data_IF_071377948540
#
_entry.id   IF_071377948540
#
_cell.length_a   1.000
_cell.length_b   1.000
_cell.length_c   1.000
_cell.angle_alpha   90.00
_cell.angle_beta   90.00
_cell.angle_gamma   90.00
#
_symmetry.space_group_name_H-M   'P 1'
#
loop_
_entity.id
_entity.type
_entity.pdbx_description
1 polymer ?
#
# COMPACT_ATOMS: atom_id res chain seq x y z
N UNK A 1 58.59 -24.44 -32.67
CA UNK A 1 57.77 -24.82 -33.85
C UNK A 1 56.81 -23.62 -33.97
N UNK A 2 56.50 -22.58 -35.26
CA UNK A 2 55.27 -21.64 -35.27
C UNK A 2 53.58 -21.91 -34.97
N UNK A 3 53.21 -21.25 -34.66
CA UNK A 3 52.06 -21.07 -35.62
C UNK A 3 51.25 -19.89 -34.58
N UNK A 4 51.23 -18.80 -34.08
CA UNK A 4 50.58 -17.70 -33.91
C UNK A 4 49.58 -17.33 -34.44
N UNK A 5 47.98 -17.59 -34.52
CA UNK A 5 47.29 -17.85 -35.98
C UNK A 5 46.80 -16.03 -35.02
N UNK A 6 47.18 -14.95 -35.95
CA UNK A 6 47.01 -13.51 -35.81
C UNK A 6 45.33 -13.81 -37.15
N UNK A 7 43.97 -13.87 -36.80
CA UNK A 7 43.31 -13.50 -37.01
C UNK A 7 43.35 -12.28 -37.17
N UNK A 8 43.64 -10.94 -38.31
CA UNK A 8 42.85 -9.56 -38.57
C UNK A 8 41.93 -9.92 -39.24
N UNK A 9 40.56 -8.83 -40.16
CA UNK A 9 39.99 -8.56 -40.63
C UNK A 9 38.41 -8.68 -40.21
N UNK A 10 37.46 -7.94 -39.74
CA UNK A 10 37.09 -6.93 -40.86
C UNK A 10 36.72 -5.72 -40.70
N UNK A 11 37.18 -4.43 -40.62
CA UNK A 11 36.42 -2.70 -40.50
C UNK A 11 35.43 -2.94 -41.45
N UNK A 12 33.99 -3.05 -41.43
CA UNK A 12 32.86 -2.75 -41.55
C UNK A 12 32.59 -1.16 -41.74
N UNK A 13 32.97 -0.69 -42.20
CA UNK A 13 32.27 0.94 -42.50
C UNK A 13 31.21 0.48 -42.67
N UNK A 14 30.49 0.45 -42.40
CA UNK A 14 28.83 0.73 -42.71
C UNK A 14 28.39 2.88 -42.26
N UNK A 15 28.59 3.36 -43.38
CA UNK A 15 27.88 4.92 -42.72
C UNK A 15 26.29 4.12 -42.95
N UNK A 16 25.63 4.24 -41.72
CA UNK A 16 24.54 4.25 -41.30
C UNK A 16 24.42 5.43 -40.50
N UNK A 17 24.67 6.56 -40.58
CA UNK A 17 24.18 7.67 -39.65
C UNK A 17 22.44 7.74 -40.22
N UNK A 18 21.57 8.06 -39.12
CA UNK A 18 20.51 8.45 -39.41
C UNK A 18 19.87 6.05 -38.92
N UNK A 19 20.09 6.15 -37.36
CA UNK A 19 19.00 5.64 -36.52
C UNK A 19 18.79 5.57 -35.31
N UNK A 20 19.72 6.03 -34.60
CA UNK A 20 19.53 5.83 -32.81
C UNK A 20 18.47 6.63 -32.40
N UNK A 21 18.35 7.75 -33.01
CA UNK A 21 17.38 8.29 -32.66
C UNK A 21 15.48 8.47 -32.76
N UNK A 22 15.62 7.64 -33.89
CA UNK A 22 14.58 6.91 -34.80
C UNK A 22 14.14 5.49 -33.74
N UNK A 23 15.19 4.69 -33.56
CA UNK A 23 15.10 3.71 -32.38
C UNK A 23 14.79 3.92 -31.16
N UNK A 24 15.37 5.15 -30.78
CA UNK A 24 15.10 5.41 -29.32
C UNK A 24 13.14 6.18 -29.43
N UNK A 25 12.98 6.92 -30.26
CA UNK A 25 11.28 7.21 -30.27
C UNK A 25 10.46 6.08 -30.79
N UNK A 26 11.10 5.05 -31.58
CA UNK A 26 10.22 3.84 -31.77
C UNK A 26 10.11 2.72 -30.49
N UNK A 27 11.25 2.81 -29.60
CA UNK A 27 11.28 2.07 -28.22
C UNK A 27 10.27 2.67 -26.84
N UNK A 28 10.55 4.48 -27.53
CA UNK A 28 9.79 5.35 -26.19
C UNK A 28 8.28 5.36 -26.73
N UNK A 29 7.57 5.58 -28.08
CA UNK A 29 6.36 4.90 -28.30
C UNK A 29 5.68 3.78 -28.63
N UNK A 30 6.55 2.39 -28.50
CA UNK A 30 6.15 1.29 -28.29
C UNK A 30 6.05 0.83 -26.83
N UNK A 31 7.28 1.48 -26.08
CA UNK A 31 6.79 1.54 -24.55
C UNK A 31 5.61 2.75 -24.35
N UNK A 32 5.40 3.45 -24.93
CA UNK A 32 4.28 4.38 -24.29
C UNK A 32 2.66 3.94 -24.74
N UNK A 33 2.83 3.31 -25.62
CA UNK A 33 1.88 2.42 -26.53
C UNK A 33 1.60 1.05 -25.61
N UNK A 34 2.63 0.33 -25.03
CA UNK A 34 2.38 -0.84 -24.09
C UNK A 34 1.94 -0.17 -22.75
N UNK A 35 2.39 0.87 -22.35
CA UNK A 35 2.19 2.03 -21.06
C UNK A 35 0.37 2.30 -21.53
N UNK A 36 0.08 2.55 -22.60
CA UNK A 36 -1.60 3.07 -22.91
C UNK A 36 -2.10 1.43 -22.73
N UNK A 37 -1.82 0.84 -22.88
CA UNK A 37 -2.34 -0.65 -22.62
C UNK A 37 -2.42 -1.46 -21.68
N UNK A 38 -1.28 -0.82 -21.13
CA UNK A 38 -1.07 -1.43 -19.53
C UNK A 38 -0.94 -0.31 -18.28
N UNK A 39 -1.95 0.63 -18.69
CA UNK A 39 -2.44 1.38 -18.00
C UNK A 39 -3.50 0.84 -17.32
N UNK A 40 -3.02 -0.52 -16.77
CA UNK A 40 -3.85 -1.04 -15.25
C UNK A 40 -4.49 -0.21 -14.57
N UNK A 41 -6.25 -0.42 -15.11
CA UNK A 41 -6.75 0.73 -14.40
C UNK A 41 -6.50 0.50 -12.70
N UNK A 42 -6.06 1.49 -12.30
CA UNK A 42 -5.93 1.26 -10.18
C UNK A 42 -7.03 1.84 -10.44
N UNK A 43 -7.73 0.50 -9.53
CA UNK A 43 -8.79 0.54 -9.26
C UNK A 43 -8.92 1.35 -8.11
N UNK A 44 -10.27 2.45 -7.93
CA UNK A 44 -11.14 3.41 -7.05
C UNK A 44 -11.84 2.74 -6.60
N UNK A 45 -11.74 3.77 -5.27
CA UNK A 45 -12.95 3.22 -4.26
C UNK A 45 -14.57 4.11 -4.82
N UNK A 46 -14.67 5.03 -5.72
CA UNK A 46 -15.71 5.47 -6.47
C UNK A 46 -16.75 4.54 -6.96
N UNK A 47 -18.03 4.94 -6.81
CA UNK A 47 -18.99 4.35 -7.70
C UNK A 47 -18.53 4.75 -9.45
N UNK A 48 -18.20 3.31 -9.83
CA UNK A 48 -18.08 3.50 -11.02
C UNK A 48 -19.11 2.00 -11.89
N UNK A 49 -19.21 1.66 -13.12
CA UNK A 49 -19.98 0.85 -13.84
C UNK A 49 -19.41 -0.63 -13.50
N UNK A 50 -18.27 -0.92 -12.73
CA UNK A 50 -17.77 -1.87 -12.65
C UNK A 50 -17.71 -2.15 -10.92
N UNK A 51 -18.05 -0.95 -10.32
CA UNK A 51 -18.53 -1.45 -8.69
C UNK A 51 -20.15 -2.47 -8.67
N UNK A 52 -19.23 -3.40 -7.85
CA UNK A 52 -20.46 -4.52 -7.06
C UNK A 52 -21.87 -3.72 -7.08
N UNK A 53 -22.98 -4.36 -7.01
CA UNK A 53 -24.11 -3.84 -5.95
C UNK A 53 -24.15 -4.00 -4.56
N UNK A 54 -24.55 -3.06 -3.85
CA UNK A 54 -24.93 -2.71 -2.73
C UNK A 54 -25.18 -3.87 -1.62
N UNK A 55 -24.49 -4.61 -0.93
CA UNK A 55 -24.86 -5.92 -0.33
C UNK A 55 -25.18 -5.55 1.23
N UNK A 56 -25.09 -4.10 1.34
CA UNK A 56 -25.31 -3.77 2.80
C UNK A 56 -26.07 -2.37 2.56
N UNK A 57 -26.41 -1.92 3.74
CA UNK A 57 -26.72 -0.07 4.11
C UNK A 57 -25.37 0.28 4.35
N UNK A 58 -25.29 1.66 4.07
CA UNK A 58 -23.91 2.60 3.74
C UNK A 58 -23.44 2.16 5.68
N UNK A 59 -24.46 2.18 6.12
CA UNK A 59 -24.10 2.13 7.90
C UNK A 59 -23.52 1.00 8.58
N UNK A 60 -24.16 -0.06 7.53
CA UNK A 60 -23.38 -1.47 7.91
C UNK A 60 -21.86 -1.60 7.48
N UNK A 61 -21.94 -1.61 6.09
CA UNK A 61 -20.90 -1.04 5.81
C UNK A 61 -19.45 -0.41 6.20
N UNK A 62 -20.12 1.05 6.76
CA UNK A 62 -19.17 1.70 7.51
C UNK A 62 -18.25 0.99 9.02
N UNK A 63 -19.98 0.01 9.57
CA UNK A 63 -19.64 -0.22 10.48
C UNK A 63 -18.34 -1.13 10.44
N UNK A 64 -18.67 -2.03 9.67
CA UNK A 64 -17.35 -3.19 9.01
C UNK A 64 -16.00 -2.23 8.50
N UNK A 65 -16.10 -1.50 8.24
CA UNK A 65 -14.22 -0.34 8.46
C UNK A 65 -14.00 -0.25 9.62
N UNK A 66 -14.96 0.15 10.19
CA UNK A 66 -14.56 0.43 11.89
C UNK A 66 -13.75 -0.66 12.15
N UNK A 67 -14.78 -1.60 12.70
CA UNK A 67 -14.71 -2.67 13.35
C UNK A 67 -13.23 -3.33 12.17
N UNK A 68 -12.81 -3.06 11.19
CA UNK A 68 -11.75 -3.98 10.53
C UNK A 68 -10.25 -3.09 10.56
N UNK A 69 -10.30 -1.98 11.64
CA UNK A 69 -9.61 -0.95 11.84
C UNK A 69 -9.24 -1.57 13.74
N UNK A 70 -8.32 -2.38 13.82
CA UNK A 70 -7.56 -2.66 14.82
C UNK A 70 -6.28 -1.92 15.27
N UNK A 71 -5.80 -1.52 16.09
CA UNK A 71 -4.41 -0.58 16.10
C UNK A 71 -3.64 -1.35 15.60
N UNK A 72 -3.57 -2.71 16.87
CA UNK A 72 -2.31 -3.64 16.88
C UNK A 72 -2.42 -3.77 15.33
N UNK A 73 -3.23 -4.61 14.22
CA UNK A 73 -2.72 -5.17 12.63
C UNK A 73 -2.24 -3.50 11.86
N UNK A 74 -3.13 -2.24 12.12
CA UNK A 74 -2.72 -1.42 11.47
C UNK A 74 -1.46 -1.16 12.01
N UNK A 75 -1.27 -0.93 12.86
CA UNK A 75 0.46 -0.70 13.05
C UNK A 75 1.14 -1.59 12.53
N UNK A 76 0.96 -3.09 12.94
CA UNK A 76 1.85 -4.24 12.04
C UNK A 76 2.28 -3.62 10.82
N UNK A 77 0.96 -3.45 10.18
CA UNK A 77 0.89 -3.24 8.39
C UNK A 77 1.94 -1.88 8.21
N UNK A 78 1.64 -0.85 8.80
CA UNK A 78 2.07 0.38 8.56
C UNK A 78 3.77 0.93 8.86
N UNK A 79 4.11 0.18 9.75
CA UNK A 79 5.26 0.32 10.59
C UNK A 79 6.26 -1.07 9.58
N UNK A 80 7.32 -0.58 9.08
CA UNK A 80 8.07 -1.52 8.64
C UNK A 80 8.79 -2.44 9.80
N UNK A 81 9.03 -3.25 9.38
CA UNK A 81 9.86 -4.37 10.87
C UNK A 81 10.89 -4.35 11.24
N UNK A 82 12.11 -3.84 11.06
CA UNK A 82 13.11 -2.69 11.12
C UNK A 82 12.50 -1.49 12.10
N UNK A 83 11.60 -0.64 12.17
CA UNK A 83 11.04 0.23 12.89
C UNK A 83 10.26 -0.07 14.19
N UNK A 84 9.94 -1.31 14.08
CA UNK A 84 8.99 -2.28 15.13
C UNK A 84 10.01 -3.05 16.15
N UNK A 85 11.34 -3.47 15.64
CA UNK A 85 12.36 -3.73 16.06
C UNK A 85 13.23 -2.80 17.10
N UNK A 86 13.44 -1.61 16.30
CA UNK A 86 13.99 -0.36 16.83
C UNK A 86 13.51 0.02 17.95
N UNK A 87 12.23 0.37 17.78
CA UNK A 87 11.54 0.78 18.80
C UNK A 87 11.08 -0.35 19.78
N UNK A 88 11.16 -1.37 19.75
CA UNK A 88 11.52 -2.76 20.85
C UNK A 88 12.71 -2.49 21.72
N UNK A 89 13.77 -1.92 21.25
CA UNK A 89 14.88 -1.46 21.74
C UNK A 89 15.35 -0.51 22.59
N UNK A 90 14.49 0.67 21.96
CA UNK A 90 14.42 2.03 22.84
C UNK A 90 13.37 1.67 24.27
N UNK A 91 12.57 0.51 24.37
CA UNK A 91 11.75 0.15 25.36
C UNK A 91 12.23 -0.58 26.24
N UNK A 92 13.15 -1.28 25.85
CA UNK A 92 13.71 -2.43 26.61
C UNK A 92 13.42 -3.42 26.43
N UNK A 93 12.46 -4.16 25.54
CA UNK A 93 11.35 -5.20 25.16
C UNK A 93 12.55 -6.28 24.64
N UNK A 94 13.34 -6.69 25.28
CA UNK A 94 14.87 -7.94 24.62
C UNK A 94 14.26 -8.65 24.41
N UNK A 95 13.07 -10.13 24.95
CA UNK A 95 12.38 -11.10 24.56
C UNK A 95 11.79 -10.99 23.08
N UNK A 96 11.60 -9.69 22.39
CA UNK A 96 11.06 -9.14 21.13
C UNK A 96 12.29 -9.51 20.06
N UNK A 97 13.73 -8.63 20.77
CA UNK A 97 15.25 -9.07 19.84
C UNK A 97 15.24 -9.96 19.81
N UNK A 98 15.34 -10.89 20.84
CA UNK A 98 16.01 -12.73 20.74
C UNK A 98 16.05 -13.39 19.96
N UNK A 99 14.59 -13.26 19.42
CA UNK A 99 13.85 -14.10 18.03
C UNK A 99 12.91 -13.49 17.71
N UNK A 100 13.39 -12.47 16.42
CA UNK A 100 12.72 -11.41 15.58
C UNK A 100 11.93 -12.04 14.61
N UNK A 101 12.13 -13.51 14.09
CA UNK A 101 11.80 -14.21 12.96
C UNK A 101 10.20 -14.57 13.65
N UNK A 102 10.16 -14.81 15.36
CA UNK A 102 8.69 -15.60 15.25
C UNK A 102 8.14 -14.41 15.08
N UNK A 103 8.41 -13.33 14.96
CA UNK A 103 7.27 -12.11 15.03
C UNK A 103 6.60 -11.60 13.48
N UNK A 104 7.20 -12.49 12.75
CA UNK A 104 6.70 -12.36 10.92
C UNK A 104 5.56 -13.41 11.11
N UNK A 105 4.30 -13.10 10.44
CA UNK A 105 3.69 -12.85 10.01
C UNK A 105 2.89 -12.36 9.04
N UNK A 106 2.10 -12.69 8.05
CA UNK A 106 1.22 -12.36 6.81
C UNK A 106 0.63 -11.46 7.74
N UNK A 107 0.92 -9.98 7.23
CA UNK A 107 -0.59 -8.80 7.33
C UNK A 107 -1.75 -9.15 7.36
N UNK A 108 -2.07 -10.28 5.97
CA UNK A 108 -3.39 -10.63 5.97
C UNK A 108 -4.21 -11.82 6.89
N UNK A 109 -3.32 -12.52 7.26
CA UNK A 109 -3.53 -13.61 8.05
C UNK A 109 -3.99 -12.84 9.68
N UNK A 110 -2.84 -11.92 10.27
CA UNK A 110 -3.70 -11.27 11.02
C UNK A 110 -4.90 -10.05 11.05
N UNK A 111 -5.18 -9.98 9.72
CA UNK A 111 -6.20 -8.89 9.19
C UNK A 111 -7.59 -9.90 9.57
N UNK A 112 -7.49 -11.17 8.87
CA UNK A 112 -8.61 -11.77 8.54
C UNK A 112 -8.94 -13.33 9.53
N UNK A 113 -7.97 -13.42 10.55
CA UNK A 113 -7.78 -14.17 11.66
C UNK A 113 -7.14 -13.43 12.60
N UNK A 114 -8.14 -13.24 13.37
CA UNK A 114 -7.85 -12.30 15.12
C UNK A 114 -7.11 -13.30 15.58
N UNK A 115 -7.69 -14.32 15.30
CA UNK A 115 -6.79 -15.70 16.25
C UNK A 115 -4.97 -15.75 16.10
N UNK A 116 -4.87 -15.27 15.12
CA UNK A 116 -3.52 -15.51 14.17
C UNK A 116 -2.58 -14.59 15.41
N UNK A 117 -3.03 -14.03 16.06
CA UNK A 117 -1.84 -13.08 17.20
C UNK A 117 -1.48 -13.95 17.95
N UNK A 118 -2.30 -14.94 18.51
CA UNK A 118 -1.61 -15.76 19.69
C UNK A 118 -1.17 -17.16 19.22
N UNK A 119 -0.49 -17.18 18.02
CA UNK A 119 0.72 -17.69 17.64
C UNK A 119 1.91 -17.12 17.82
N UNK A 120 2.14 -15.66 18.56
CA UNK A 120 2.55 -15.11 18.53
C UNK A 120 3.32 -15.54 20.24
N UNK A 121 2.22 -15.81 21.02
CA UNK A 121 1.89 -16.62 22.16
C UNK A 121 1.26 -15.11 23.14
N UNK A 122 0.84 -15.24 24.57
CA UNK A 122 0.67 -13.92 25.07
C UNK A 122 1.15 -12.91 25.57
N UNK A 123 2.80 -13.76 26.28
CA UNK A 123 3.31 -11.86 26.49
C UNK A 123 4.40 -11.87 25.49
N UNK A 124 4.53 -12.00 24.04
CA UNK A 124 5.36 -11.71 23.48
C UNK A 124 3.91 -11.02 22.63
N UNK A 125 2.79 -11.30 22.40
CA UNK A 125 1.67 -10.62 22.07
C UNK A 125 1.35 -8.76 22.77
N UNK A 126 1.64 -9.00 23.96
CA UNK A 126 0.79 -8.13 24.92
C UNK A 126 2.76 -6.99 24.79
N UNK A 127 3.80 -7.31 24.85
CA UNK A 127 5.03 -6.64 24.28
C UNK A 127 4.98 -6.26 23.01
N UNK A 128 4.17 -6.71 22.31
CA UNK A 128 4.36 -6.31 21.03
C UNK A 128 3.33 -5.28 20.34
N UNK A 129 2.39 -5.51 21.35
CA UNK A 129 1.16 -4.86 21.38
C UNK A 129 1.96 -3.13 21.80
N UNK A 130 2.43 -2.72 22.97
CA UNK A 130 3.09 -2.14 23.72
C UNK A 130 4.19 -0.95 22.78
N UNK A 131 4.97 -2.08 21.76
CA UNK A 131 5.58 -1.48 20.61
C UNK A 131 4.87 -0.94 19.84
N UNK A 132 3.72 -1.29 19.04
CA UNK A 132 3.25 -0.94 18.03
C UNK A 132 2.46 -0.01 18.51
N UNK A 133 1.41 0.21 20.00
CA UNK A 133 0.57 0.99 20.47
C UNK A 133 1.93 2.41 20.44
N UNK A 134 3.05 2.20 20.78
CA UNK A 134 3.75 3.31 20.73
C UNK A 134 4.20 4.14 19.67
N UNK A 135 4.37 3.50 19.15
CA UNK A 135 4.57 3.85 17.28
C UNK A 135 3.65 4.46 16.47
N UNK A 136 2.09 3.82 16.69
CA UNK A 136 1.22 4.50 16.24
C UNK A 136 0.97 6.11 17.15
N UNK A 137 1.24 6.10 18.12
CA UNK A 137 0.69 7.15 19.39
C UNK A 137 1.73 8.16 18.09
N UNK A 138 2.96 8.24 18.52
CA UNK A 138 4.22 8.99 17.80
C UNK A 138 3.88 9.32 16.70
N UNK A 139 3.50 8.41 15.66
CA UNK A 139 3.01 8.65 14.65
C UNK A 139 1.86 9.55 14.29
N UNK A 140 0.88 9.48 15.23
CA UNK A 140 -0.11 10.18 15.27
C UNK A 140 -0.42 11.87 16.08
N UNK A 141 0.61 12.19 16.62
CA UNK A 141 1.24 13.54 16.64
C UNK A 141 2.18 14.40 15.74
N UNK A 142 2.90 13.48 14.59
CA UNK A 142 3.30 14.11 13.81
C UNK A 142 2.60 14.33 12.60
N UNK A 143 3.09 15.14 11.81
CA UNK A 143 2.15 15.90 10.88
C UNK A 143 2.20 14.78 9.92
N UNK A 144 2.97 13.56 9.60
CA UNK A 144 2.71 12.20 8.55
C UNK A 144 1.56 11.85 8.55
N UNK A 145 0.39 11.71 9.89
CA UNK A 145 -0.82 11.06 10.07
C UNK A 145 -1.96 11.97 9.83
N UNK A 146 -2.60 11.50 8.67
CA UNK A 146 -4.14 12.28 8.99
C UNK A 146 -4.55 13.15 9.86
N UNK A 147 -4.34 12.10 11.34
CA UNK A 147 -4.99 13.01 12.55
C UNK A 147 -4.66 14.40 13.12
N UNK A 148 -3.66 14.98 12.78
CA UNK A 148 -3.52 16.37 12.73
C UNK A 148 -3.75 17.74 11.71
N UNK A 149 -4.17 16.81 10.58
CA UNK A 149 -4.71 17.53 9.22
C UNK A 149 -6.15 17.77 9.37
N UNK A 150 -7.09 16.30 10.13
CA UNK A 150 -7.95 16.21 10.34
C UNK A 150 -9.00 17.44 11.44
N UNK A 151 -7.61 17.79 12.00
CA UNK A 151 -8.13 18.36 13.49
C UNK A 151 -7.77 20.04 12.88
N UNK A 152 -7.09 20.20 11.67
CA UNK A 152 -6.26 21.41 10.80
C UNK A 152 -8.03 21.74 10.26
N UNK A 153 -8.79 20.82 9.61
CA UNK A 153 -9.79 20.78 8.35
C UNK A 153 -10.75 21.17 9.32
N UNK A 154 -10.94 21.15 10.88
CA UNK A 154 -12.16 21.07 12.13
C UNK A 154 -12.86 19.88 11.98
N UNK A 155 -12.25 18.93 11.49
CA UNK A 155 -13.11 17.69 11.21
C UNK A 155 -13.58 17.28 12.71
N UNK A 156 -14.81 17.30 13.18
CA UNK A 156 -15.50 16.97 14.18
C UNK A 156 -15.80 15.52 14.54
N UNK A 157 -15.76 14.81 13.64
CA UNK A 157 -15.92 13.42 13.59
C UNK A 157 -14.89 12.15 13.91
N UNK A 158 -14.73 11.99 15.30
CA UNK A 158 -13.43 10.92 15.69
C UNK A 158 -13.75 10.26 14.83
N UNK A 159 -14.39 9.20 14.19
CA UNK A 159 -14.37 7.75 13.66
C UNK A 159 -13.90 8.20 12.01
N UNK A 160 -14.05 9.28 11.41
CA UNK A 160 -13.23 9.57 10.06
C UNK A 160 -12.14 8.58 9.90
N UNK A 161 -11.03 9.28 10.90
CA UNK A 161 -9.86 9.00 10.27
C UNK A 161 -9.77 7.41 10.40
N UNK A 162 -10.25 7.20 11.87
CA UNK A 162 -9.80 5.21 11.75
C UNK A 162 -10.85 4.50 11.22
N UNK A 163 -11.73 5.14 9.87
CA UNK A 163 -12.61 4.59 9.57
C UNK A 163 -11.33 4.55 7.94
N UNK A 164 -11.54 5.44 7.90
CA UNK A 164 -9.99 5.50 6.65
C UNK A 164 -8.78 4.77 6.31
N UNK A 165 -8.76 4.57 7.30
CA UNK A 165 -7.48 3.45 7.73
C UNK A 165 -8.08 2.12 7.69
N UNK A 166 -9.30 1.93 8.19
CA UNK A 166 -10.03 0.64 8.01
C UNK A 166 -9.78 0.35 6.66
N UNK A 167 -10.50 1.09 5.49
CA UNK A 167 -10.76 1.25 4.61
C UNK A 167 -9.57 0.99 3.64
N UNK A 168 -7.94 1.40 3.78
CA UNK A 168 -7.16 1.11 3.28
C UNK A 168 -6.59 0.02 3.87
N UNK A 169 -6.99 -0.72 4.64
CA UNK A 169 -6.24 -2.05 5.44
C UNK A 169 -7.22 -2.87 4.60
N UNK A 170 -8.56 -3.19 4.72
CA UNK A 170 -9.19 -4.08 3.63
C UNK A 170 -8.38 -3.85 2.59
N UNK A 171 -8.31 -2.73 1.59
CA UNK A 171 -8.35 -2.49 0.13
C UNK A 171 -7.00 -3.63 -0.27
N UNK A 172 -6.02 -3.06 0.65
CA UNK A 172 -4.21 -3.69 0.57
C UNK A 172 -4.13 -4.90 0.90
N UNK A 173 -5.14 -5.25 1.86
CA UNK A 173 -5.14 -6.85 2.08
C UNK A 173 -6.30 -7.64 1.20
N UNK A 174 -6.73 -6.83 0.04
CA UNK A 174 -7.44 -7.42 -1.24
C UNK A 174 -8.66 -8.55 -0.49
N UNK A 175 -9.03 -7.50 0.67
CA UNK A 175 -10.77 -7.96 1.43
C UNK A 175 -11.75 -7.73 0.45
N UNK A 176 -13.01 -8.63 -0.02
CA UNK A 176 -13.72 -8.85 -0.98
C UNK A 176 -14.98 -7.61 -0.76
N UNK A 177 -14.81 -7.18 0.53
CA UNK A 177 -15.64 -6.03 0.79
C UNK A 177 -15.42 -4.73 0.48
N UNK A 178 -13.94 -4.33 0.47
CA UNK A 178 -13.28 -3.26 0.02
C UNK A 178 -14.22 -2.80 -0.95
N UNK A 179 -14.38 -2.56 -1.98
CA UNK A 179 -15.04 -2.14 -3.03
C UNK A 179 -16.10 -1.25 -2.55
N UNK A 180 -16.95 -1.71 -1.29
CA UNK A 180 -18.71 -1.20 -0.68
C UNK A 180 -18.00 -0.37 0.15
N UNK A 181 -16.98 0.43 0.49
CA UNK A 181 -16.61 1.97 1.05
C UNK A 181 -16.98 2.75 -0.50
N UNK A 182 -17.06 2.84 -1.47
CA UNK A 182 -17.91 3.43 -2.35
C UNK A 182 -19.21 3.99 -2.03
N UNK A 183 -19.76 3.35 -1.62
CA UNK A 183 -21.29 3.50 -1.15
C UNK A 183 -21.28 4.45 0.42
N UNK A 184 -20.42 4.24 0.96
CA UNK A 184 -20.18 5.09 2.07
C UNK A 184 -19.46 6.49 1.68
N UNK A 185 -18.71 6.69 0.78
CA UNK A 185 -17.76 7.62 0.52
C UNK A 185 -19.38 8.51 -0.36
N UNK A 186 -19.65 8.39 -1.30
CA UNK A 186 -21.22 8.95 -2.21
C UNK A 186 -22.35 9.55 -0.84
N UNK A 187 -22.41 8.54 0.22
CA UNK A 187 -23.36 8.74 1.51
C UNK A 187 -22.72 10.23 2.26
N UNK A 188 -21.87 10.26 2.67
CA UNK A 188 -21.49 11.18 3.52
C UNK A 188 -20.82 12.64 2.49
N UNK A 189 -20.58 12.25 1.16
CA UNK A 189 -20.65 13.64 -0.20
C UNK A 189 -21.86 13.97 -0.18
N UNK A 190 -22.88 13.23 0.07
CA UNK A 190 -24.75 13.63 -0.32
C UNK A 190 -25.30 14.43 0.70
N UNK A 191 -25.70 12.95 1.82
CA UNK A 191 -25.75 13.72 2.62
C UNK A 191 -25.22 13.98 4.12
N UNK A 192 -24.05 14.32 4.16
CA UNK A 192 -23.16 14.69 5.48
C UNK A 192 -23.03 13.34 6.53
N UNK A 193 -23.75 12.34 6.55
CA UNK A 193 -24.00 11.80 7.72
C UNK A 193 -23.87 10.28 7.13
N UNK A 194 -22.93 9.16 7.15
CA UNK A 194 -23.77 7.63 7.22
C UNK A 194 -24.65 6.95 8.39
N UNK A 195 -24.20 7.52 9.73
CA UNK A 195 -24.47 7.12 10.88
C UNK A 195 -24.33 8.08 11.60
N UNK A 196 -24.77 8.31 13.11
CA UNK A 196 -24.85 9.31 13.76
C UNK A 196 -23.48 9.12 14.82
N UNK A 197 -22.23 8.23 14.27
CA UNK A 197 -20.91 7.70 14.34
C UNK A 197 -19.59 7.99 13.19
N UNK A 198 -20.16 8.43 12.38
CA UNK A 198 -19.57 8.65 11.26
C UNK A 198 -20.43 9.95 10.32
N UNK A 199 -19.79 10.61 10.36
CA UNK A 199 -20.23 12.05 9.77
C UNK A 199 -19.36 13.05 8.84
N UNK A 200 -19.57 13.39 8.19
CA UNK A 200 -18.63 15.13 7.94
C UNK A 200 -19.56 15.86 7.37
N UNK A 201 -19.24 17.17 8.64
CA UNK A 201 -20.14 18.36 8.41
C UNK A 201 -19.85 19.30 7.15
N UNK A 202 -20.76 19.82 7.19
CA UNK A 202 -20.02 21.35 6.06
C UNK A 202 -21.53 21.07 4.37
N UNK A 203 -21.13 21.48 3.58
CA UNK A 203 -21.67 21.98 1.95
C UNK A 203 -21.35 20.67 1.52
N UNK A 204 -21.72 20.11 0.15
CA UNK A 204 -21.29 19.37 -0.31
C UNK A 204 -19.75 19.28 -0.73
N UNK A 205 -19.39 20.64 -1.62
CA UNK A 205 -18.19 20.98 -1.77
C UNK A 205 -17.06 21.06 -0.50
N UNK A 206 -17.38 21.59 0.50
CA UNK A 206 -16.33 20.97 1.80
C UNK A 206 -15.83 19.89 2.05
N UNK A 207 -17.61 18.96 2.14
CA UNK A 207 -17.11 17.53 2.21
C UNK A 207 -16.07 17.20 1.46
N UNK A 208 -16.60 17.21 0.05
CA UNK A 208 -16.05 16.97 -1.12
C UNK A 208 -14.48 17.05 -0.94
N UNK A 209 -13.59 18.44 -0.32
CA UNK A 209 -12.65 18.62 -0.31
C UNK A 209 -11.88 17.90 0.69
N UNK A 210 -12.63 18.04 1.96
CA UNK A 210 -12.03 17.65 2.78
C UNK A 210 -12.41 15.91 3.04
N UNK A 211 -12.80 15.28 2.60
CA UNK A 211 -12.86 14.03 2.06
C UNK A 211 -11.67 13.71 1.19
N UNK A 212 -11.53 14.22 0.14
CA UNK A 212 -10.17 14.37 -1.00
C UNK A 212 -8.82 14.28 -0.50
N UNK A 213 -8.59 15.44 0.38
CA UNK A 213 -7.58 15.56 1.21
C UNK A 213 -7.42 14.62 2.37
N UNK A 214 -8.13 13.74 3.19
CA UNK A 214 -8.11 12.95 3.86
C UNK A 214 -8.05 11.63 3.18
N UNK A 215 -8.64 11.01 2.20
CA UNK A 215 -8.54 10.51 1.51
C UNK A 215 -7.02 10.05 0.89
N UNK A 216 -6.33 11.27 0.53
CA UNK A 216 -4.81 11.36 -0.20
C UNK A 216 -3.99 10.94 1.15
N UNK A 217 -4.09 11.36 2.18
CA UNK A 217 -3.01 11.47 3.55
C UNK A 217 -3.36 10.32 4.12
N UNK A 218 -4.46 9.24 3.97
CA UNK A 218 -4.55 8.46 4.50
C UNK A 218 -4.04 7.28 3.67
N UNK A 219 -4.15 7.10 2.20
CA UNK A 219 -3.30 6.76 1.41
C UNK A 219 -2.06 7.11 1.33
N UNK A 220 -1.88 7.86 1.48
CA UNK A 220 -0.20 8.25 1.82
C UNK A 220 0.38 7.90 3.10
N UNK A 221 -0.05 7.48 3.71
CA UNK A 221 0.15 6.69 5.52
C UNK A 221 0.27 5.26 4.57
N UNK A 222 -0.92 4.81 4.56
CA UNK A 222 -0.52 3.46 3.95
C UNK A 222 0.41 3.08 3.08
N UNK A 223 0.64 3.95 2.06
CA UNK A 223 0.97 2.93 0.70
C UNK A 223 -0.51 2.41 -0.06
N UNK A 224 -1.29 3.40 -0.04
CA UNK A 224 -2.81 2.72 -0.86
C UNK A 224 -2.44 3.55 -2.42
N UNK A 225 -2.18 2.98 -3.40
CA UNK A 225 -2.43 3.17 -4.72
C UNK A 225 -4.02 3.35 -5.00
N UNK A 226 -4.71 2.58 -4.84
CA UNK A 226 -6.61 2.87 -4.85
C UNK A 226 -6.76 4.11 -4.14
N UNK A 227 -6.61 4.40 -3.22
CA UNK A 227 -7.16 5.16 -2.21
C UNK A 227 -6.45 6.62 -2.63
N UNK A 228 -4.64 6.53 -3.15
CA UNK A 228 -4.74 7.75 -3.45
C UNK A 228 -5.46 8.33 -4.62
N UNK A 229 -5.53 7.69 -6.04
CA UNK A 229 -6.30 7.71 -7.11
C UNK A 229 -7.82 8.10 -6.72
N UNK A 230 -8.42 7.40 -5.64
CA UNK A 230 -9.93 7.72 -5.24
C UNK A 230 -9.56 9.04 -4.66
N UNK A 231 -8.66 9.56 -3.80
CA UNK A 231 -8.41 11.10 -3.53
C UNK A 231 -8.08 11.95 -4.20
N UNK A 232 -7.38 11.79 -5.21
CA UNK A 232 -7.27 12.27 -6.65
C UNK A 232 -8.46 12.74 -7.37
N UNK A 233 -9.23 11.97 -7.55
CA UNK A 233 -10.23 12.29 -8.38
C UNK A 233 -11.06 13.09 -7.91
N UNK A 234 -11.87 12.42 -6.24
CA UNK A 234 -12.67 13.22 -5.72
C UNK A 234 -12.28 15.47 -6.00
N UNK A 235 -11.20 14.81 -5.83
CA UNK A 235 -10.09 16.56 -5.80
C UNK A 235 -10.27 17.11 -7.10
N UNK A 236 -11.22 16.34 -8.31
CA UNK A 236 -10.73 16.91 -9.19
C UNK A 236 -11.84 17.66 -10.21
N UNK A 237 -12.77 17.88 -9.45
CA UNK A 237 -14.60 18.41 -9.32
C UNK A 237 -14.22 19.93 -8.52
N UNK A 238 -13.13 20.05 -8.00
CA UNK A 238 -13.33 21.50 -6.70
C UNK A 238 -12.11 22.13 -7.15
N UNK A 239 -11.24 21.68 -8.22
CA UNK A 239 -9.08 21.95 -8.45
C UNK A 239 -9.54 23.22 -9.03
N UNK A 240 -8.74 24.32 -7.81
CA UNK A 240 -8.14 25.22 -8.58
C UNK A 240 -6.68 24.50 -9.27
N UNK A 241 -6.13 24.88 -10.65
CA UNK A 241 -5.22 23.97 -10.98
C UNK A 241 -4.32 23.71 -9.65
N UNK A 242 -3.79 22.31 -9.18
CA UNK A 242 -3.36 22.07 -8.16
C UNK A 242 -1.74 22.58 -8.66
N UNK A 243 -0.77 23.01 -7.78
CA UNK A 243 0.22 22.84 -7.65
C UNK A 243 0.57 21.71 -7.70
N UNK A 244 1.05 21.65 -9.28
CA UNK A 244 1.36 20.27 -9.85
C UNK A 244 2.63 19.08 -9.26
N UNK A 245 3.55 20.09 -9.04
CA UNK A 245 4.78 19.99 -7.47
C UNK A 245 4.12 18.89 -6.03
N UNK A 246 3.03 19.86 -5.69
CA UNK A 246 2.62 19.36 -4.78
C UNK A 246 1.90 17.96 -5.00
N UNK A 247 1.27 17.69 -5.85
CA UNK A 247 0.72 16.43 -6.44
C UNK A 247 1.58 15.31 -6.52
N UNK A 248 3.07 15.85 -7.63
CA UNK A 248 3.81 15.06 -7.84
C UNK A 248 4.38 14.42 -6.30
N UNK A 249 4.70 15.55 -5.58
CA UNK A 249 5.44 14.88 -4.59
C UNK A 249 4.33 13.90 -3.31
N UNK A 250 2.96 14.45 -3.31
CA UNK A 250 1.94 13.09 -2.70
C UNK A 250 1.90 12.00 -3.40
N UNK A 251 2.13 11.69 -4.78
CA UNK A 251 2.08 10.97 -5.27
C UNK A 251 3.27 9.49 -5.49
N UNK A 252 4.64 10.57 -5.56
CA UNK A 252 5.57 9.83 -5.29
C UNK A 252 5.60 8.92 -4.03
N UNK A 253 5.59 10.19 -2.71
CA UNK A 253 5.58 9.58 -1.41
C UNK A 253 4.81 8.29 -1.36
N UNK A 254 3.40 8.56 -1.76
CA UNK A 254 2.78 7.03 -1.72
C UNK A 254 2.56 5.76 -2.76
N UNK A 255 3.30 5.80 -3.18
CA UNK A 255 3.92 5.03 -3.97
C UNK A 255 5.48 4.47 -3.26
N UNK A 256 5.96 5.30 -3.07
CA UNK A 256 6.98 4.72 -2.13
C UNK A 256 6.94 4.00 -1.33
N UNK A 257 5.89 4.90 -0.29
CA UNK A 257 5.35 4.24 0.89
C UNK A 257 4.78 2.64 0.41
N UNK A 258 4.20 2.33 -0.87
CA UNK A 258 3.48 0.88 -1.20
C UNK A 258 4.53 0.17 -1.76
N UNK A 259 5.54 0.26 -2.35
CA UNK A 259 6.60 -0.30 -2.44
C UNK A 259 7.56 -0.68 -1.30
N UNK A 260 7.75 0.06 -0.15
CA UNK A 260 8.14 -0.50 1.19
C UNK A 260 7.29 -1.20 1.58
N UNK A 261 6.15 -0.79 1.62
CA UNK A 261 4.89 -2.31 2.42
C UNK A 261 4.71 -3.27 1.58
N UNK A 262 4.89 -3.58 0.43
CA UNK A 262 5.06 -4.24 -0.66
C UNK A 262 6.23 -5.30 0.03
N UNK A 263 7.55 -4.74 0.07
CA UNK A 263 8.86 -5.21 0.61
C UNK A 263 8.73 -6.06 1.87
N UNK A 264 8.08 -5.23 2.88
CA UNK A 264 8.14 -5.52 3.72
C UNK A 264 7.18 -6.78 4.66
N UNK A 265 5.93 -6.70 3.79
CA UNK A 265 4.63 -7.61 3.85
C UNK A 265 5.58 -8.75 3.16
N UNK A 266 6.13 -9.02 2.07
CA UNK A 266 6.99 -9.98 1.81
C UNK A 266 7.75 -10.99 2.73
N UNK A 267 8.81 -9.88 3.49
CA UNK A 267 9.20 -10.42 4.58
C UNK A 267 8.51 -10.82 5.83
N UNK A 268 7.16 -10.15 6.33
CA UNK A 268 6.49 -10.72 7.07
C UNK A 268 6.06 -12.08 7.04
N UNK A 269 5.59 -12.01 5.51
CA UNK A 269 4.74 -13.65 5.21
C UNK A 269 5.60 -14.59 4.87
N UNK A 270 7.56 -14.31 4.81
CA UNK A 270 8.22 -15.30 4.77
C UNK A 270 9.25 -15.91 5.67
N UNK A 271 8.12 -15.16 6.86
CA UNK A 271 8.19 -15.90 8.86
C UNK A 271 7.89 -17.37 8.06
N UNK A 272 7.34 -18.29 7.16
CA UNK A 272 6.96 -19.62 7.27
C UNK A 272 7.94 -20.78 7.04
N UNK A 273 8.72 -19.95 5.78
CA UNK A 273 10.35 -21.00 6.41
C UNK A 273 11.30 -20.22 5.18
N UNK A 274 12.64 -19.67 5.54
CA UNK A 274 13.76 -19.73 5.30
C UNK A 274 14.17 -20.21 4.27
N UNK A 275 13.47 -20.45 3.10
CA UNK A 275 14.78 -21.08 2.22
C UNK A 275 16.25 -19.97 1.85
N UNK A 276 17.26 -20.94 2.45
CA UNK A 276 18.39 -20.55 2.75
C UNK A 276 18.85 -19.57 1.41
N UNK A 277 18.91 -18.92 0.88
CA UNK A 277 19.65 -17.90 -0.07
C UNK A 277 20.92 -18.39 -0.54
N UNK A 278 20.95 -19.52 -1.31
CA UNK A 278 21.87 -19.98 -1.78
C UNK A 278 22.17 -19.02 -3.38
N UNK A 279 23.42 -18.96 -3.75
CA UNK A 279 23.82 -17.93 -5.29
C UNK A 279 22.74 -18.67 -6.51
N UNK A 280 22.15 -19.65 -6.51
CA UNK A 280 21.42 -20.72 -7.78
C UNK A 280 20.12 -20.03 -7.39
N UNK A 281 19.60 -19.49 -6.01
CA UNK A 281 18.22 -18.85 -6.11
C UNK A 281 18.58 -17.49 -5.79
N UNK A 282 18.68 -16.65 -6.74
CA UNK A 282 18.67 -15.28 -7.16
C UNK A 282 17.09 -14.81 -7.10
N UNK A 283 17.17 -13.23 -7.05
CA UNK A 283 16.14 -12.62 -6.43
C UNK A 283 14.98 -12.09 -7.00
N UNK A 284 14.51 -13.45 -7.60
CA UNK A 284 13.04 -13.82 -8.83
C UNK A 284 12.02 -14.08 -8.04
N UNK A 285 10.88 -13.43 -8.33
CA UNK A 285 9.96 -13.55 -7.96
C UNK A 285 8.67 -14.80 -9.35
N UNK A 286 9.40 -16.13 -9.11
CA UNK A 286 9.43 -16.53 -10.36
C UNK A 286 8.89 -18.04 -9.91
N UNK A 287 7.94 -18.64 -10.93
CA UNK A 287 7.22 -19.64 -10.56
C UNK A 287 8.01 -21.60 -10.44
N UNK A 288 7.49 -22.31 -9.36
CA UNK A 288 7.80 -23.48 -9.05
C UNK A 288 8.65 -23.99 -10.30
N UNK A 289 10.13 -25.13 -10.65
CA UNK A 289 9.95 -25.58 -11.21
C UNK A 289 9.33 -27.13 -10.61
N UNK A 290 8.50 -27.58 -11.17
CA UNK A 290 8.34 -29.24 -11.53
C UNK A 290 8.90 -29.58 -12.62
N UNK A 291 9.99 -30.32 -12.56
CA UNK A 291 11.14 -30.20 -13.27
C UNK A 291 12.15 -31.27 -12.76
N UNK A 292 11.91 -31.94 -11.64
CA UNK A 292 12.28 -33.03 -11.67
C UNK A 292 11.31 -34.52 -12.20
N UNK A 293 12.30 -34.70 -13.14
CA UNK A 293 11.89 -35.83 -13.20
C UNK A 293 13.16 -36.47 -14.43
N UNK A 294 14.63 -36.46 -14.34
CA UNK A 294 15.16 -37.85 -14.45
C UNK A 294 14.85 -38.28 -16.02
N UNK A 295 15.57 -37.90 -16.93
CA UNK A 295 15.53 -38.71 -18.32
C UNK A 295 17.42 -39.09 -18.68
N UNK A 296 17.70 -39.82 -17.97
CA UNK A 296 19.14 -40.39 -18.26
C UNK A 296 19.00 -41.52 -17.43
N UNK A 297 18.60 -42.52 -18.57
CA UNK A 297 19.31 -43.83 -18.54
C UNK A 297 19.78 -44.39 -20.20
#
# INVERSE_FOLDING_TARGET
>A
MRRGIAVVLQRHRVSGGFSRAAEMQAFARERGRQQKAETDWVPTLLLAGQTPPPIARPAETATFFLASFDPFVFSYCVFDFPAILHRAGELGEHELLDCPESMLMSPRSLLLQPTARLRFGSERQQRLAVVLQSLLHGHDESERSPVPCARALGVQCPLLVPFLRGVCLCVETQHPFAPQAAYVFEELLTSGFVSSTLYLDGAYVDRNRTLAQLVQLAAREFGSESALFTGLLLDEEHASPPEAMAVGRLVAQTLAAADRRRLDWALKARGAVRQRLEPQHGWTLGPSPSLLSTAHQ
#
